data_IF_031747262721
#
_entry.id   IF_031747262721
#
_cell.length_a   1.000
_cell.length_b   1.000
_cell.length_c   1.000
_cell.angle_alpha   90.00
_cell.angle_beta   90.00
_cell.angle_gamma   90.00
#
_symmetry.space_group_name_H-M   'P 1'
#
loop_
_entity.id
_entity.type
_entity.pdbx_description
1 polymer ?
#
# COMPACT_ATOMS: atom_id res chain seq x y z
N UNK A 1 -14.37 10.19 -28.22
CA UNK A 1 -13.40 10.46 -27.07
C UNK A 1 -12.79 9.30 -26.87
N UNK A 2 -11.55 9.35 -26.89
CA UNK A 2 -10.47 8.27 -26.65
C UNK A 2 -10.87 8.23 -25.00
N UNK A 3 -11.40 7.11 -24.19
CA UNK A 3 -11.20 7.08 -22.87
C UNK A 3 -9.40 6.59 -22.57
N UNK A 4 -9.23 7.11 -21.38
CA UNK A 4 -7.22 6.66 -21.27
C UNK A 4 -7.74 5.88 -19.71
N UNK A 5 -6.98 5.17 -19.17
CA UNK A 5 -7.14 5.38 -17.28
C UNK A 5 -5.65 4.47 -16.90
N UNK A 6 -4.89 5.52 -16.10
CA UNK A 6 -3.40 5.06 -15.83
C UNK A 6 -3.78 4.80 -14.31
N UNK A 7 -3.18 3.55 -14.45
CA UNK A 7 -3.19 2.96 -13.29
C UNK A 7 -1.67 2.89 -12.34
N UNK A 8 -1.49 3.71 -11.11
CA UNK A 8 0.03 4.23 -10.58
C UNK A 8 0.08 3.65 -9.62
N UNK A 9 0.61 2.64 -9.60
CA UNK A 9 1.44 1.92 -8.15
C UNK A 9 2.80 2.99 -7.46
N UNK A 10 2.63 3.03 -5.90
CA UNK A 10 3.33 3.45 -5.48
C UNK A 10 4.32 2.53 -4.80
N UNK A 11 5.01 1.77 -5.26
CA UNK A 11 5.60 0.62 -4.86
C UNK A 11 6.34 1.09 -3.26
N UNK A 12 6.37 0.08 -2.56
CA UNK A 12 6.44 0.22 -0.97
C UNK A 12 6.12 1.12 0.00
N UNK A 13 5.04 2.08 -0.73
CA UNK A 13 4.19 2.98 0.28
C UNK A 13 3.07 2.53 0.64
N UNK A 14 3.82 1.75 1.85
CA UNK A 14 2.40 1.11 2.58
C UNK A 14 1.63 2.63 3.42
N UNK A 15 0.63 2.40 4.03
CA UNK A 15 -0.79 3.02 4.63
C UNK A 15 -0.73 2.64 6.11
N UNK A 16 -0.27 1.58 6.63
CA UNK A 16 -0.38 0.65 7.76
C UNK A 16 -0.47 -0.22 7.89
N UNK A 17 -0.45 -1.59 8.65
CA UNK A 17 -0.34 -2.87 8.50
C UNK A 17 -1.33 -3.46 8.25
N UNK A 18 -1.34 -4.24 7.45
CA UNK A 18 -2.74 -5.74 7.13
C UNK A 18 -2.42 -6.40 8.16
N UNK A 19 -4.48 -6.91 8.76
CA UNK A 19 -5.13 -7.72 9.32
C UNK A 19 -3.79 -8.84 9.50
N UNK A 20 -3.24 -9.71 8.86
CA UNK A 20 -2.47 -10.57 8.69
C UNK A 20 -0.51 -10.27 8.55
N UNK A 21 -0.54 -9.09 8.89
CA UNK A 21 0.91 -8.95 9.17
C UNK A 21 1.79 -9.10 9.86
N UNK A 22 1.22 -9.65 11.75
CA UNK A 22 1.98 -10.41 12.11
C UNK A 22 2.35 -11.76 11.58
N UNK A 23 1.56 -12.35 10.88
CA UNK A 23 1.60 -13.82 10.33
C UNK A 23 3.01 -14.07 9.94
N UNK A 24 3.59 -12.51 8.55
CA UNK A 24 4.44 -12.12 7.69
C UNK A 24 5.64 -11.09 8.02
N UNK A 25 5.12 -11.19 9.78
CA UNK A 25 7.05 -10.35 10.22
C UNK A 25 6.59 -8.65 10.14
N UNK A 26 5.36 -8.23 9.77
CA UNK A 26 5.23 -6.96 8.86
C UNK A 26 4.24 -6.46 10.23
N UNK A 27 4.20 -6.75 11.53
CA UNK A 27 3.32 -5.75 12.28
C UNK A 27 4.01 -4.48 12.49
N UNK A 28 2.78 -3.47 12.59
CA UNK A 28 3.33 -2.09 13.10
C UNK A 28 4.17 -1.47 11.77
N UNK A 29 3.89 -1.92 10.74
CA UNK A 29 4.20 -1.30 9.29
C UNK A 29 3.43 -0.18 9.02
N UNK A 30 3.93 1.03 8.76
CA UNK A 30 3.40 2.14 8.27
C UNK A 30 4.13 3.19 7.79
N UNK A 31 4.82 3.03 6.07
CA UNK A 31 5.42 4.03 5.44
C UNK A 31 4.61 5.44 5.48
N UNK A 32 3.87 5.78 4.92
CA UNK A 32 2.76 6.35 5.49
C UNK A 32 3.52 7.70 6.83
N UNK A 33 2.51 6.99 7.46
CA UNK A 33 3.44 7.26 9.27
C UNK A 33 4.48 8.15 9.64
N UNK A 34 5.23 7.41 9.10
CA UNK A 34 6.85 7.37 8.67
C UNK A 34 6.92 8.82 8.29
N UNK A 35 6.87 8.74 6.98
CA UNK A 35 7.11 9.97 6.32
C UNK A 35 6.39 11.52 6.47
N UNK A 36 5.15 11.00 6.80
CA UNK A 36 4.15 12.28 7.63
C UNK A 36 4.84 13.19 8.81
N UNK A 37 6.11 12.27 9.32
CA UNK A 37 6.78 13.33 10.68
C UNK A 37 7.72 13.92 9.94
N UNK A 38 8.39 13.79 8.80
CA UNK A 38 9.36 14.49 8.17
C UNK A 38 9.01 16.55 7.39
N UNK A 39 9.34 17.28 7.99
CA UNK A 39 9.62 18.57 7.93
C UNK A 39 8.72 18.95 6.70
N UNK A 40 9.25 18.64 5.78
CA UNK A 40 9.39 18.99 4.28
C UNK A 40 8.41 17.97 3.23
N UNK A 41 7.38 16.78 4.17
CA UNK A 41 6.22 16.42 3.57
C UNK A 41 5.31 17.15 3.04
N UNK A 42 5.17 17.14 1.98
CA UNK A 42 3.84 17.99 1.21
C UNK A 42 3.35 17.08 0.06
N UNK A 43 1.94 16.71 0.04
CA UNK A 43 1.12 15.79 -0.68
C UNK A 43 -0.41 16.52 -0.97
N UNK A 44 -0.34 18.02 -1.32
CA UNK A 44 -1.60 18.79 -1.62
C UNK A 44 -2.74 17.79 -2.39
N UNK A 45 -2.13 17.23 -3.68
CA UNK A 45 -2.76 16.56 -4.11
C UNK A 45 -3.89 15.19 -3.77
N UNK A 46 -2.71 14.89 -3.32
CA UNK A 46 -3.03 13.26 -3.03
C UNK A 46 -4.17 13.52 -1.59
N UNK A 47 -4.12 14.64 -0.70
CA UNK A 47 -4.54 15.03 0.20
C UNK A 47 -6.01 15.88 -0.24
N UNK A 48 -6.35 16.17 -1.48
CA UNK A 48 -7.71 16.84 -2.09
C UNK A 48 -8.21 15.63 -2.71
N UNK A 49 -7.53 14.43 -2.99
CA UNK A 49 -8.20 13.29 -3.76
C UNK A 49 -8.51 12.17 -2.47
N UNK A 50 -8.02 12.61 -1.25
CA UNK A 50 -9.03 11.61 -0.02
C UNK A 50 -7.82 10.87 0.88
N UNK A 51 -6.21 10.54 0.38
CA UNK A 51 -5.32 9.89 0.68
C UNK A 51 -5.43 10.13 2.48
N UNK A 52 -5.63 11.00 3.31
CA UNK A 52 -6.07 11.22 4.38
C UNK A 52 -6.98 10.46 4.99
N UNK A 53 -8.01 10.75 4.19
CA UNK A 53 -9.61 9.95 4.57
C UNK A 53 -9.56 8.36 4.63
N UNK A 54 -8.62 7.71 3.70
CA UNK A 54 -8.65 6.26 3.92
C UNK A 54 -8.86 5.79 5.34
N UNK A 55 -9.29 4.77 5.79
CA UNK A 55 -9.85 4.27 6.90
C UNK A 55 -8.41 3.97 7.41
N UNK A 56 -8.15 4.24 8.91
CA UNK A 56 -7.32 3.65 9.68
C UNK A 56 -5.80 4.15 9.54
N UNK A 57 -5.64 5.18 8.61
CA UNK A 57 -4.45 6.70 8.05
C UNK A 57 -5.20 7.38 9.34
N UNK A 58 -3.59 7.83 10.30
CA UNK A 58 -3.78 8.74 11.47
C UNK A 58 -2.80 9.79 10.95
N UNK A 59 -2.54 9.94 9.60
CA UNK A 59 -1.42 10.88 9.21
C UNK A 59 -2.19 12.02 8.81
N UNK A 60 -1.50 13.17 8.54
CA UNK A 60 -2.14 14.35 7.73
C UNK A 60 -3.21 15.13 7.89
N UNK A 61 -4.23 15.83 7.56
CA UNK A 61 -5.25 16.21 7.51
C UNK A 61 -6.01 15.77 6.56
N UNK A 62 -7.28 15.46 7.04
CA UNK A 62 -8.29 15.14 6.28
C UNK A 62 -8.89 15.92 5.62
N UNK A 63 -9.79 16.18 4.51
CA UNK A 63 -10.47 16.67 4.09
C UNK A 63 -11.93 16.24 4.07
N UNK A 64 -13.02 17.76 4.24
CA UNK A 64 -14.19 17.39 4.17
C UNK A 64 -14.53 16.94 2.92
N UNK A 65 -14.30 17.40 1.80
CA UNK A 65 -15.05 17.13 0.39
C UNK A 65 -13.51 17.02 -0.64
N UNK A 66 -13.36 15.14 0.00
CA UNK A 66 -12.44 14.69 -1.44
C UNK A 66 -13.06 14.36 -2.83
N UNK A 67 -12.25 15.02 -3.61
CA UNK A 67 -12.36 15.07 -4.96
C UNK A 67 -12.19 13.61 -5.46
N UNK A 68 -12.02 12.62 -5.32
CA UNK A 68 -11.85 11.23 -5.23
C UNK A 68 -12.29 10.00 -4.79
N UNK A 69 -12.52 9.09 -5.43
CA UNK A 69 -12.95 8.05 -4.64
C UNK A 69 -11.94 7.44 -4.01
N UNK A 70 -11.89 7.02 -2.52
CA UNK A 70 -10.49 6.06 -2.07
C UNK A 70 -11.52 5.25 -1.37
N UNK A 71 -10.19 3.97 -1.04
CA UNK A 71 -10.85 2.57 -0.18
C UNK A 71 -9.57 2.22 0.35
N UNK A 72 -9.71 1.14 1.18
CA UNK A 72 -8.52 0.47 1.64
C UNK A 72 -8.73 -1.64 1.31
N UNK A 73 -7.70 -1.64 0.91
CA UNK A 73 -7.81 -3.19 0.39
C UNK A 73 -6.93 -4.01 0.75
N UNK A 74 -7.21 -5.51 0.87
CA UNK A 74 -6.59 -6.27 1.18
C UNK A 74 -5.88 -7.43 0.53
N UNK A 75 -5.04 -7.65 0.47
CA UNK A 75 -4.31 -8.57 -0.29
C UNK A 75 -4.56 -10.24 0.34
N UNK A 76 -5.09 -10.38 -0.89
CA UNK A 76 -5.86 -12.08 -0.40
C UNK A 76 -4.49 -13.44 -0.89
N UNK A 77 -3.13 -12.38 -1.54
CA UNK A 77 -1.98 -13.88 -1.73
C UNK A 77 -1.71 -13.38 -0.86
N UNK A 78 -0.56 -15.16 -0.10
CA UNK A 78 -0.09 -15.65 1.00
C UNK A 78 1.56 -14.78 0.84
N UNK A 79 2.09 -14.16 -0.80
CA UNK A 79 3.69 -13.37 -0.29
C UNK A 79 3.02 -12.01 -0.53
N UNK A 80 4.29 -11.20 0.22
CA UNK A 80 3.77 -9.54 0.79
C UNK A 80 4.96 -9.05 -0.28
N UNK A 81 5.52 -9.57 -1.41
CA UNK A 81 6.32 -9.02 -2.29
C UNK A 81 5.83 -8.36 -2.89
N UNK A 82 6.63 -7.34 -3.92
CA UNK A 82 5.75 -6.72 -4.93
C UNK A 82 5.91 -7.41 -6.33
N UNK A 83 6.37 -8.53 -6.55
CA UNK A 83 6.18 -9.66 -7.70
C UNK A 83 4.64 -9.89 -7.16
N UNK A 84 4.09 -10.62 -6.08
CA UNK A 84 2.95 -11.03 -6.14
C UNK A 84 1.59 -10.03 -5.74
N UNK A 85 1.90 -9.00 -5.35
CA UNK A 85 1.41 -7.83 -5.08
C UNK A 85 0.78 -7.47 -6.72
N UNK A 86 1.29 -7.30 -7.85
CA UNK A 86 0.92 -7.06 -8.91
C UNK A 86 0.45 -7.83 -9.49
N UNK A 87 0.64 -9.37 -9.42
CA UNK A 87 0.12 -10.50 -10.30
C UNK A 87 -1.61 -10.28 -9.49
N UNK A 88 -1.32 -10.25 -8.28
CA UNK A 88 -2.93 -9.74 -7.55
C UNK A 88 -3.80 -8.65 -8.26
N UNK A 89 -2.89 -7.73 -8.26
CA UNK A 89 -3.39 -6.47 -8.94
C UNK A 89 -4.44 -6.91 -10.56
N UNK A 90 -3.49 -7.66 -11.39
CA UNK A 90 -3.38 -8.35 -12.73
C UNK A 90 -4.75 -9.40 -12.62
N UNK A 91 -5.63 -9.84 -11.27
CA UNK A 91 -6.31 -10.18 -10.84
C UNK A 91 -5.87 -11.87 -10.73
N UNK A 92 -4.66 -12.19 -10.66
CA UNK A 92 -4.12 -13.78 -10.18
C UNK A 92 -3.75 -13.77 -9.10
N UNK A 93 -4.58 -14.40 -7.87
CA UNK A 93 -3.88 -14.65 -6.20
C UNK A 93 -3.27 -15.84 -6.04
N UNK A 94 -2.10 -15.68 -5.30
CA UNK A 94 -1.14 -16.40 -5.47
C UNK A 94 -1.34 -17.22 -3.78
N UNK A 95 -1.60 -18.85 -3.82
CA UNK A 95 -2.19 -19.28 -2.95
C UNK A 95 -0.68 -19.53 -1.74
N UNK A 96 0.89 -19.45 -2.42
CA UNK A 96 1.81 -19.95 -1.26
C UNK A 96 2.38 -18.83 -1.65
N UNK A 97 3.47 -18.21 -1.29
CA UNK A 97 4.64 -17.06 -1.19
C UNK A 97 5.37 -17.68 -1.76
N UNK A 98 6.38 -16.80 -2.59
CA UNK A 98 7.45 -16.71 -3.27
C UNK A 98 8.77 -17.47 -1.91
N UNK A 99 9.65 -18.50 -2.91
CA UNK A 99 10.76 -18.77 -1.61
C UNK A 99 11.58 -17.52 -1.19
N UNK A 100 12.23 -17.34 -0.16
CA UNK A 100 13.25 -16.91 0.23
C UNK A 100 14.55 -16.55 0.98
N UNK A 101 15.51 -16.65 0.56
CA UNK A 101 16.79 -17.01 0.92
C UNK A 101 17.18 -16.07 1.49
N UNK A 102 17.20 -15.68 3.38
CA UNK A 102 17.57 -14.46 3.92
C UNK A 102 19.13 -14.53 4.49
N UNK A 103 19.76 -15.82 4.22
CA UNK A 103 20.94 -16.31 4.30
C UNK A 103 22.13 -16.54 3.11
N UNK A 104 21.17 -16.18 1.92
CA UNK A 104 21.99 -16.58 -0.17
C UNK A 104 21.13 -17.96 -0.12
N UNK A 105 21.62 -17.58 -1.49
CA UNK A 105 20.84 -18.99 -2.05
C UNK A 105 21.61 -20.87 -1.42
N UNK A 106 21.11 -21.32 -1.49
CA UNK A 106 21.39 -22.56 -1.15
C UNK A 106 22.60 -23.38 -2.68
N UNK A 107 23.21 -23.54 -1.81
CA UNK A 107 24.38 -24.39 -3.10
C UNK A 107 24.21 -25.51 -3.73
#
# INVERSE_FOLDING_TARGET
MEKRVFLIVLDSFGIGAEPDAAAFGDAGTNTLGAIAKHPNFHCPNLQKLGLFNIDGVTAGEKTAAPAGAFARLQEQSMGKDTTIGHWEIAGVVSPKPLPTFPNGFPE
#
